data_IF_069711913300
#
_entry.id   IF_069711913300
#
_cell.length_a   1.000
_cell.length_b   1.000
_cell.length_c   1.000
_cell.angle_alpha   90.00
_cell.angle_beta   90.00
_cell.angle_gamma   90.00
#
_symmetry.space_group_name_H-M   'P 1'
#
loop_
_entity.id
_entity.type
_entity.pdbx_description
1 polymer ?
#
# COMPACT_ATOMS: atom_id res chain seq x y z
N UNK A 1 11.02 -18.04 1.16
CA UNK A 1 10.79 -16.34 0.69
C UNK A 1 12.31 -15.79 0.86
N UNK A 2 12.88 -14.96 0.15
CA UNK A 2 13.88 -14.40 0.45
C UNK A 2 13.78 -14.26 1.99
N UNK A 3 14.75 -14.04 2.72
CA UNK A 3 15.14 -13.10 3.78
C UNK A 3 15.46 -11.59 3.78
N UNK A 4 14.15 -10.62 3.41
CA UNK A 4 14.73 -9.48 3.46
C UNK A 4 14.96 -8.55 4.49
N UNK A 5 15.57 -9.16 5.31
CA UNK A 5 16.16 -8.73 6.50
C UNK A 5 17.34 -7.75 6.18
N UNK A 6 17.97 -8.70 5.04
CA UNK A 6 19.73 -8.33 4.73
C UNK A 6 19.47 -7.52 3.20
N UNK A 7 18.30 -7.43 3.04
CA UNK A 7 18.78 -6.95 1.33
C UNK A 7 18.74 -5.45 1.80
N UNK A 8 19.64 -4.81 0.82
CA UNK A 8 19.85 -3.29 0.90
C UNK A 8 19.09 -2.61 0.71
N UNK A 9 18.09 -3.08 -0.50
CA UNK A 9 17.37 -1.77 -1.09
C UNK A 9 16.24 -1.93 0.04
N UNK A 10 15.60 -2.87 0.52
CA UNK A 10 14.42 -2.87 1.69
C UNK A 10 14.82 -2.01 2.52
N UNK A 11 16.10 -2.08 3.39
CA UNK A 11 16.60 -1.39 4.42
C UNK A 11 16.65 0.38 4.37
N UNK A 12 17.21 0.44 3.38
CA UNK A 12 17.08 1.88 2.46
C UNK A 12 15.52 2.34 2.40
N UNK A 13 14.51 1.88 1.91
CA UNK A 13 13.29 2.21 1.66
C UNK A 13 12.39 2.31 3.03
N UNK A 14 12.90 1.37 4.17
CA UNK A 14 12.28 1.13 5.54
C UNK A 14 13.24 2.14 5.78
N UNK A 15 14.12 2.79 5.92
CA UNK A 15 14.82 4.13 6.21
C UNK A 15 14.47 5.15 5.91
N UNK A 16 13.84 5.12 5.04
CA UNK A 16 13.46 6.30 4.22
C UNK A 16 12.02 6.62 4.72
N UNK A 17 11.45 5.70 4.79
CA UNK A 17 9.86 5.97 5.12
C UNK A 17 9.68 6.40 6.33
N UNK A 18 10.62 5.70 7.75
CA UNK A 18 10.66 6.01 8.83
C UNK A 18 11.05 7.80 9.02
N UNK A 19 12.00 7.81 8.10
CA UNK A 19 12.48 9.56 7.99
C UNK A 19 11.38 10.29 7.84
N UNK A 20 10.73 9.99 7.17
CA UNK A 20 9.69 11.18 6.31
C UNK A 20 8.00 10.77 6.47
N UNK A 21 7.95 9.78 6.84
CA UNK A 21 6.52 9.65 7.41
C UNK A 21 6.53 9.94 9.05
N UNK A 22 5.73 10.27 9.69
CA UNK A 22 5.82 10.62 11.18
C UNK A 22 4.59 10.02 11.62
N UNK A 23 3.50 9.31 10.75
CA UNK A 23 2.50 8.43 10.78
C UNK A 23 3.04 6.88 10.78
N UNK A 24 4.57 6.70 10.65
CA UNK A 24 4.67 4.85 10.41
C UNK A 24 4.36 4.06 11.86
N UNK A 25 3.93 2.99 11.46
CA UNK A 25 3.37 2.18 12.62
C UNK A 25 4.57 1.91 13.09
N UNK A 26 4.94 0.91 14.63
CA UNK A 26 6.15 0.84 15.17
C UNK A 26 7.03 -0.09 13.91
N UNK A 27 8.33 -0.66 14.19
CA UNK A 27 9.02 -1.54 13.29
C UNK A 27 8.26 -3.15 13.60
N UNK A 28 8.13 -3.10 14.58
CA UNK A 28 8.22 -4.05 15.00
C UNK A 28 6.43 -4.68 14.77
N UNK A 29 5.52 -3.88 14.40
CA UNK A 29 4.66 -4.12 13.76
C UNK A 29 5.11 -5.14 12.16
N UNK A 30 5.70 -4.49 11.61
CA UNK A 30 5.92 -5.07 10.12
C UNK A 30 6.17 -6.68 9.99
N UNK A 31 5.05 -6.86 9.23
CA UNK A 31 5.05 -8.32 9.00
C UNK A 31 5.10 -9.45 8.07
N UNK A 32 5.13 -8.03 6.81
CA UNK A 32 5.51 -8.54 5.17
C UNK A 32 5.72 -7.41 4.16
N UNK A 33 6.44 -7.56 3.64
CA UNK A 33 7.20 -6.58 2.48
C UNK A 33 7.26 -7.51 1.21
N UNK A 34 6.68 -6.53 0.76
CA UNK A 34 7.23 -6.84 -1.24
C UNK A 34 7.31 -6.41 -2.02
N UNK A 35 8.08 -6.46 -3.11
CA UNK A 35 7.66 -5.40 -4.21
C UNK A 35 6.53 -6.18 -5.23
N UNK A 36 5.88 -5.35 -5.98
CA UNK A 36 4.67 -5.59 -6.73
C UNK A 36 4.78 -4.74 -7.83
N UNK A 37 5.06 -5.93 -9.19
CA UNK A 37 5.14 -5.77 -10.27
C UNK A 37 4.38 -5.67 -11.55
N UNK A 38 3.75 -4.82 -12.01
CA UNK A 38 2.62 -4.75 -12.42
C UNK A 38 3.12 -4.06 -14.02
N UNK A 39 2.47 -5.25 -15.31
CA UNK A 39 2.61 -5.15 -16.55
C UNK A 39 1.75 -4.17 -17.18
N UNK A 40 1.51 -3.11 -18.31
CA UNK A 40 0.81 -3.16 -19.22
C UNK A 40 -0.22 -4.54 -19.77
N UNK A 41 -1.51 -4.27 -19.09
CA UNK A 41 -2.66 -5.76 -19.65
C UNK A 41 -2.98 -6.43 -18.60
N UNK A 42 -2.21 -6.35 -17.72
CA UNK A 42 -2.44 -7.20 -16.03
C UNK A 42 -4.05 -6.77 -15.81
N UNK A 43 -4.21 -7.40 -14.78
CA UNK A 43 -6.06 -7.16 -14.61
C UNK A 43 -5.81 -7.50 -13.09
N UNK A 44 -4.96 -6.62 -11.85
CA UNK A 44 -5.48 -7.06 -10.64
C UNK A 44 -7.18 -6.94 -10.10
N UNK A 45 -6.97 -7.83 -9.21
CA UNK A 45 -8.99 -7.27 -8.47
C UNK A 45 -8.75 -6.68 -7.62
N UNK A 46 -9.96 -6.08 -7.36
CA UNK A 46 -9.93 -4.88 -5.88
C UNK A 46 -9.77 -6.42 -4.39
N UNK A 47 -9.28 -5.73 -3.60
CA UNK A 47 -9.14 -6.49 -2.37
C UNK A 47 -8.12 -5.60 -1.09
N UNK A 48 -8.55 -6.53 -0.11
CA UNK A 48 -7.93 -5.74 1.50
C UNK A 48 -6.63 -6.33 1.69
N UNK A 49 -5.60 -6.06 2.24
CA UNK A 49 -4.76 -6.58 2.93
C UNK A 49 -4.85 -6.95 4.16
N UNK A 50 -6.08 -6.66 4.78
CA UNK A 50 -6.38 -7.02 5.98
C UNK A 50 -8.05 -7.70 6.58
N UNK A 51 -8.23 -8.58 7.19
CA UNK A 51 -9.88 -9.07 7.56
C UNK A 51 -10.42 -7.37 8.05
N UNK A 52 -11.71 -7.64 7.78
CA UNK A 52 -12.17 -6.38 8.55
C UNK A 52 -12.15 -6.62 10.10
N UNK A 53 -12.48 -7.53 10.65
CA UNK A 53 -12.22 -7.87 12.48
C UNK A 53 -10.54 -7.53 12.62
N UNK A 54 -9.90 -7.46 12.30
CA UNK A 54 -8.13 -6.98 12.39
C UNK A 54 -8.20 -5.72 12.62
N UNK A 55 -8.46 -5.21 13.44
CA UNK A 55 -8.24 -3.30 13.74
C UNK A 55 -6.87 -3.19 14.28
N UNK A 56 -5.86 -2.25 13.89
CA UNK A 56 -4.58 -1.13 14.19
C UNK A 56 -3.63 -2.23 12.75
N UNK A 57 -4.30 -2.17 11.82
CA UNK A 57 -3.09 -2.92 10.88
C UNK A 57 -3.12 -1.70 9.86
N UNK A 58 -1.91 -1.46 8.93
CA UNK A 58 -1.63 -0.55 8.02
C UNK A 58 -0.49 -1.14 6.79
N UNK A 59 -1.23 -0.73 5.78
CA UNK A 59 -0.09 -1.02 4.24
C UNK A 59 0.01 0.60 3.96
N UNK A 60 1.63 0.17 3.92
CA UNK A 60 2.68 1.66 3.36
C UNK A 60 2.80 0.92 1.68
N UNK A 61 2.41 1.96 1.34
CA UNK A 61 2.95 1.85 -0.08
C UNK A 61 3.90 3.02 -0.80
N UNK A 62 5.01 2.66 -1.35
CA UNK A 62 6.20 3.08 -1.73
C UNK A 62 6.08 2.98 -3.21
N UNK A 63 5.85 4.17 -3.88
CA UNK A 63 6.58 4.34 -5.51
C UNK A 63 7.18 4.32 -5.97
N UNK A 64 8.10 3.38 -6.38
CA UNK A 64 9.63 3.44 -7.28
C UNK A 64 9.51 3.77 -8.59
N UNK A 65 8.73 3.82 -9.41
CA UNK A 65 9.09 4.47 -10.79
C UNK A 65 9.57 5.75 -10.66
N UNK A 66 10.63 6.19 -11.37
CA UNK A 66 11.18 7.75 -11.22
C UNK A 66 10.77 8.48 -12.57
N UNK A 67 9.98 8.01 -12.79
CA UNK A 67 9.18 8.23 -14.18
C UNK A 67 7.56 8.18 -14.69
N UNK A 68 6.85 7.58 -13.63
CA UNK A 68 5.46 7.05 -13.47
C UNK A 68 4.52 8.64 -13.65
N UNK A 69 4.30 9.53 -13.51
CA UNK A 69 3.46 10.30 -13.00
C UNK A 69 2.81 11.17 -13.73
N UNK A 70 2.82 10.90 -15.18
CA UNK A 70 2.06 11.55 -16.78
C UNK A 70 0.88 10.80 -16.37
N UNK A 71 -0.10 12.08 -16.20
CA UNK A 71 -1.62 11.10 -16.60
C UNK A 71 -2.36 10.08 -17.75
N UNK A 72 -1.66 9.68 -18.49
CA UNK A 72 -1.45 8.71 -19.79
C UNK A 72 -1.05 7.70 -19.55
N UNK A 73 -0.10 7.58 -18.55
CA UNK A 73 1.02 6.05 -18.44
C UNK A 73 -0.03 5.29 -17.68
N UNK A 74 -1.05 5.55 -16.81
CA UNK A 74 -1.91 4.60 -15.70
C UNK A 74 -0.76 4.74 -14.24
N UNK A 75 -1.37 3.21 -13.74
CA UNK A 75 -0.24 2.99 -12.77
C UNK A 75 -0.83 3.43 -11.08
N UNK A 76 -2.44 4.27 -11.13
CA UNK A 76 -2.99 4.68 -9.83
C UNK A 76 -3.39 3.56 -9.32
N UNK A 77 -3.46 3.67 -7.80
CA UNK A 77 -4.26 3.17 -6.73
C UNK A 77 -5.46 3.98 -6.75
N UNK A 78 -6.23 2.85 -6.59
CA UNK A 78 -7.64 3.26 -6.77
C UNK A 78 -8.41 2.78 -5.24
N UNK A 79 -9.00 3.32 -4.20
CA UNK A 79 -9.57 3.22 -3.52
C UNK A 79 -11.19 3.09 -3.65
N UNK A 80 -11.80 2.05 -3.00
CA UNK A 80 -13.45 1.93 -3.05
C UNK A 80 -13.71 1.96 -1.69
N UNK A 81 -14.92 2.30 -1.38
CA UNK A 81 -16.29 1.99 -0.03
C UNK A 81 -16.57 0.28 -0.44
N UNK A 82 -17.31 0.04 0.54
CA UNK A 82 -17.70 -1.34 0.84
C UNK A 82 -18.91 -1.64 -0.60
N UNK A 83 -19.25 -0.86 -1.47
CA UNK A 83 -20.12 -0.99 -2.39
C UNK A 83 -19.37 -1.18 -3.51
N UNK A 84 -18.29 -0.80 -3.80
CA UNK A 84 -16.91 -0.76 -4.57
C UNK A 84 -17.20 0.22 -5.63
N UNK A 85 -17.91 1.31 -4.83
CA UNK A 85 -17.87 3.07 -5.63
C UNK A 85 -16.58 3.30 -5.58
N UNK A 86 -15.88 3.92 -6.37
CA UNK A 86 -14.52 4.38 -6.67
C UNK A 86 -14.24 5.76 -5.62
N UNK A 87 -14.18 5.61 -4.23
CA UNK A 87 -14.01 6.80 -3.77
C UNK A 87 -12.28 7.46 -3.95
N UNK A 88 -11.26 7.15 -4.22
CA UNK A 88 -10.36 7.88 -3.84
C UNK A 88 -9.34 7.18 -5.32
N UNK A 89 -8.25 8.13 -6.08
CA UNK A 89 -7.73 8.17 -7.34
C UNK A 89 -6.25 8.75 -6.72
N UNK A 90 -5.38 7.49 -6.20
CA UNK A 90 -3.67 8.23 -6.42
C UNK A 90 -3.07 7.88 -7.30
N UNK A 91 -2.07 8.85 -7.77
CA UNK A 91 -1.58 8.79 -8.93
C UNK A 91 -0.40 8.60 -8.79
N UNK A 92 0.74 7.73 -9.69
CA UNK A 92 2.03 7.84 -9.26
C UNK A 92 2.59 8.95 -9.26
N UNK A 93 3.71 8.82 -8.33
CA UNK A 93 4.54 9.56 -8.57
C UNK A 93 6.32 8.91 -7.66
N UNK A 94 6.69 9.44 -7.67
CA UNK A 94 8.20 9.13 -7.51
C UNK A 94 9.10 9.32 -6.74
N UNK A 95 8.61 8.20 -5.49
CA UNK A 95 9.22 8.51 -4.21
C UNK A 95 7.63 8.68 -3.14
N UNK A 96 6.59 8.74 -4.05
CA UNK A 96 5.17 8.53 -3.47
C UNK A 96 4.90 7.96 -2.15
N UNK A 97 4.68 8.06 -0.81
CA UNK A 97 4.05 6.95 0.27
C UNK A 97 2.72 7.27 0.48
N UNK A 98 1.98 6.55 0.46
CA UNK A 98 0.40 6.51 0.48
C UNK A 98 0.52 5.30 1.87
N UNK A 99 -0.51 5.46 2.93
CA UNK A 99 -0.42 4.66 3.98
C UNK A 99 -2.13 4.92 4.49
N UNK A 100 -2.77 3.76 4.33
CA UNK A 100 -3.97 3.66 4.63
C UNK A 100 -4.34 2.26 5.31
N UNK A 101 -5.54 2.04 5.97
CA UNK A 101 -5.84 1.00 6.58
C UNK A 101 -5.98 -0.30 5.86
N UNK A 102 -5.44 -1.22 6.01
CA UNK A 102 -5.32 -2.43 5.46
C UNK A 102 -6.87 -3.19 4.88
N UNK A 103 -7.81 -2.80 5.72
CA UNK A 103 -9.52 -3.37 5.28
C UNK A 103 -9.76 -2.41 4.22
N UNK A 104 -9.20 -1.54 4.15
CA UNK A 104 -9.73 -0.65 2.61
C UNK A 104 -9.65 -0.86 1.52
N UNK A 105 -10.85 -1.36 0.50
CA UNK A 105 -11.00 -2.23 -0.55
C UNK A 105 -9.88 -1.05 -1.24
N UNK A 106 -8.65 -1.88 -2.33
CA UNK A 106 -8.34 -1.20 -2.68
C UNK A 106 -7.56 -1.94 -4.56
N UNK A 107 -7.40 -1.31 -5.49
CA UNK A 107 -6.48 -2.16 -6.77
C UNK A 107 -5.35 -1.33 -6.69
N UNK A 108 -4.62 -1.61 -7.63
CA UNK A 108 -3.03 -1.23 -7.92
C UNK A 108 -3.51 -1.19 -9.40
N UNK A 109 -3.65 0.21 -10.10
CA UNK A 109 -3.97 0.14 -11.65
C UNK A 109 -2.24 -0.55 -12.51
N UNK A 110 -2.90 -1.12 -13.46
CA UNK A 110 -1.20 -1.51 -14.62
C UNK A 110 -1.10 -0.21 -15.27
N UNK A 111 0.44 -0.24 -15.81
CA UNK A 111 0.57 0.86 -16.84
C UNK A 111 0.06 0.98 -17.90
N UNK A 112 -0.69 1.60 -18.30
CA UNK A 112 -0.69 1.76 -20.22
C UNK A 112 0.63 1.28 -20.84
N UNK A 113 -0.01 1.01 -22.23
CA UNK A 113 1.05 0.61 -23.42
C UNK A 113 1.78 1.90 -23.78
N UNK A 114 1.56 3.12 -23.45
CA UNK A 114 2.30 4.30 -23.60
C UNK A 114 3.52 4.63 -22.40
N UNK A 115 3.37 3.59 -21.37
CA UNK A 115 4.50 3.53 -20.85
C UNK A 115 5.59 2.15 -20.67
N UNK A 116 6.66 2.35 -20.86
CA UNK A 116 7.55 1.61 -21.45
C UNK A 116 7.97 0.38 -20.18
N UNK A 117 8.08 0.44 -19.01
CA UNK A 117 8.16 0.04 -17.98
C UNK A 117 7.53 -0.54 -17.29
N UNK A 118 7.53 -1.19 -16.39
CA UNK A 118 6.72 -1.85 -15.84
C UNK A 118 6.57 -1.02 -14.32
N UNK A 119 5.33 -1.05 -13.99
CA UNK A 119 4.93 -0.35 -12.52
C UNK A 119 5.34 -1.30 -11.73
N UNK A 120 6.16 -0.31 -10.69
CA UNK A 120 6.98 -0.84 -9.21
C UNK A 120 5.96 -0.49 -7.77
N UNK A 121 5.81 -0.90 -7.02
CA UNK A 121 5.44 -0.54 -5.62
C UNK A 121 6.45 -1.36 -4.74
N UNK A 122 6.65 -0.95 -3.74
CA UNK A 122 7.36 -1.66 -2.55
C UNK A 122 5.85 -1.43 -1.43
N UNK A 123 5.36 -2.14 -0.96
CA UNK A 123 4.40 -2.40 -0.21
C UNK A 123 4.81 -3.04 1.52
N UNK A 124 4.62 -2.58 2.58
CA UNK A 124 5.05 -3.11 3.89
C UNK A 124 3.68 -2.87 4.18
N UNK A 125 3.59 -4.05 5.15
CA UNK A 125 2.47 -4.22 6.08
C UNK A 125 2.19 -4.42 7.55
N UNK A 126 2.00 -4.06 8.30
CA UNK A 126 1.68 -3.55 9.86
C UNK A 126 0.62 -4.18 10.24
N UNK A 127 0.50 -4.76 11.43
CA UNK A 127 -0.50 -5.37 12.58
C UNK A 127 0.46 -5.54 13.34
N UNK A 128 -0.20 -5.34 14.73
CA UNK A 128 -0.03 -5.69 16.34
C UNK A 128 0.21 -7.04 16.08
N UNK A 129 1.41 -7.77 17.06
CA UNK A 129 2.20 -8.54 16.58
C UNK A 129 0.81 -9.88 17.66
N UNK A 130 0.04 -9.81 18.61
CA UNK A 130 -0.66 -10.42 19.63
C UNK A 130 -1.74 -10.83 18.53
N UNK A 131 -2.13 -9.48 17.19
CA UNK A 131 -3.64 -10.09 16.42
C UNK A 131 -2.78 -10.97 15.16
N UNK A 132 -1.65 -11.04 15.26
CA UNK A 132 -0.71 -11.78 13.63
C UNK A 132 -1.31 -13.43 13.60
N UNK A 133 -2.19 -14.07 14.81
CA UNK A 133 -2.33 -15.27 15.07
C UNK A 133 -3.81 -15.30 14.52
N UNK A 134 -4.60 -14.30 14.41
CA UNK A 134 -6.06 -14.06 13.78
C UNK A 134 -5.81 -14.18 12.54
N UNK A 135 -4.78 -14.35 11.70
CA UNK A 135 -4.78 -14.51 10.01
C UNK A 135 -4.56 -15.55 9.65
N UNK A 136 -4.43 -16.68 10.07
CA UNK A 136 -4.23 -18.31 10.01
C UNK A 136 -5.08 -18.95 9.86
N UNK A 137 -6.43 -18.58 10.49
CA UNK A 137 -7.99 -19.41 9.85
C UNK A 137 -8.09 -18.91 8.90
N UNK A 138 -7.67 -18.65 8.05
CA UNK A 138 -8.32 -18.51 6.64
C UNK A 138 -9.44 -19.29 6.20
N UNK A 139 -9.75 -20.13 6.74
CA UNK A 139 -11.09 -20.92 6.56
C UNK A 139 -12.50 -20.13 7.25
N UNK A 140 -11.99 -19.54 8.06
CA UNK A 140 -12.78 -18.85 9.43
C UNK A 140 -13.18 -17.81 8.82
N UNK A 141 -12.25 -17.04 8.00
CA UNK A 141 -11.80 -15.85 6.88
C UNK A 141 -13.20 -15.42 6.17
N UNK A 142 -13.02 -16.52 4.96
CA UNK A 142 -14.12 -16.96 4.30
C UNK A 142 -15.68 -17.12 4.63
N UNK A 143 -16.14 -17.59 5.57
CA UNK A 143 -17.28 -17.56 6.38
C UNK A 143 -17.88 -16.43 7.15
N UNK A 144 -16.62 -15.19 7.25
CA UNK A 144 -17.26 -13.96 7.78
C UNK A 144 -16.98 -12.20 6.94
N UNK A 145 -17.27 -12.82 5.55
CA UNK A 145 -17.37 -11.90 4.80
C UNK A 145 -18.62 -10.80 4.78
N UNK A 146 -19.39 -10.71 5.89
CA UNK A 146 -20.37 -10.18 6.09
C UNK A 146 -20.65 -8.93 6.96
N UNK A 147 -18.86 -8.51 7.43
CA UNK A 147 -19.21 -7.33 8.34
C UNK A 147 -17.99 -5.93 7.03
N UNK A 148 -19.34 -5.16 6.77
CA UNK A 148 -18.99 -4.10 6.62
C UNK A 148 -17.46 -3.25 6.60
N UNK A 149 -17.52 -2.82 5.36
CA UNK A 149 -15.48 -2.00 6.09
C UNK A 149 -15.77 -0.86 6.64
N UNK A 150 -14.80 -0.57 7.28
CA UNK A 150 -14.47 0.99 7.93
C UNK A 150 -15.05 2.10 6.82
N UNK A 151 -15.89 3.00 7.22
CA UNK A 151 -15.93 4.00 6.81
C UNK A 151 -15.59 5.08 6.77
N UNK A 152 -14.55 5.51 7.51
CA UNK A 152 -13.66 6.32 7.41
C UNK A 152 -11.97 5.53 6.48
N UNK A 153 -11.65 5.77 5.66
CA UNK A 153 -10.54 4.94 4.70
C UNK A 153 -9.18 5.32 5.29
N UNK A 154 -9.33 6.38 6.09
CA UNK A 154 -8.00 6.63 6.96
C UNK A 154 -6.83 6.69 5.56
N UNK A 155 -7.06 6.83 4.12
CA UNK A 155 -5.60 7.23 3.27
C UNK A 155 -4.84 8.34 3.23
N UNK A 156 -3.52 8.38 4.11
CA UNK A 156 -2.89 9.67 3.79
C UNK A 156 -1.55 9.49 2.42
N UNK A 157 -1.50 10.19 1.74
CA UNK A 157 -0.83 10.18 0.41
C UNK A 157 0.03 11.63 0.99
N UNK A 158 1.48 11.08 0.84
CA UNK A 158 2.35 12.01 0.75
C UNK A 158 3.60 11.64 -0.53
N UNK A 159 4.20 13.16 -0.93
CA UNK A 159 4.70 12.99 -2.09
C UNK A 159 6.37 13.97 -1.59
N UNK A 160 6.94 14.01 -2.71
CA UNK A 160 8.72 14.09 -2.30
C UNK A 160 8.44 15.78 -1.98
N UNK A 161 7.29 16.35 -2.74
CA UNK A 161 7.61 17.70 -2.62
C UNK A 161 6.82 18.27 -1.53
N UNK A 162 5.64 17.54 -0.81
CA UNK A 162 4.85 17.48 0.43
C UNK A 162 6.02 17.21 1.41
N UNK A 163 7.05 16.15 1.42
CA UNK A 163 7.89 15.89 1.84
C UNK A 163 9.27 17.11 2.15
N UNK A 164 9.62 17.86 0.97
CA UNK A 164 10.58 18.82 1.32
C UNK A 164 9.89 19.51 1.84
N UNK A 165 8.25 19.99 1.89
CA UNK A 165 8.04 21.25 2.38
C UNK A 165 7.64 21.07 3.72
N UNK A 166 7.63 19.88 4.15
CA UNK A 166 7.86 19.77 5.91
C UNK A 166 8.62 19.22 6.44
N UNK A 167 10.13 19.35 6.01
CA UNK A 167 11.51 19.49 6.23
C UNK A 167 12.17 20.56 6.41
N UNK A 168 11.44 21.77 5.66
CA UNK A 168 11.74 23.30 5.70
C UNK A 168 11.05 24.25 6.79
N UNK A 169 10.07 23.30 7.46
CA UNK A 169 9.92 24.34 8.59
C UNK A 169 10.22 23.88 9.75
#
# INVERSE_FOLDING_TARGET
GLDASNDSLYLECLTYLEAVCPKMPPREWLYSSYINCLKAGDTPGVHVDAPYWVKDNKTVLLYLNPDLDHPNFGGETIFYDHELNAQRIVSPKPGRIVLFDGRVPHTGRPPTNRYPVNRYIMSFKYMEPDKRQSLFTQAEMDNKLGVAPPQDMGVIGFDSQTIKDLLLT
#
